data_IF_708040786835
#
_entry.id   IF_708040786835
#
_cell.length_a   1.000
_cell.length_b   1.000
_cell.length_c   1.000
_cell.angle_alpha   90.00
_cell.angle_beta   90.00
_cell.angle_gamma   90.00
#
_symmetry.space_group_name_H-M   'P 1'
#
loop_
_entity.id
_entity.type
_entity.pdbx_description
1 polymer ?
#
# COMPACT_ATOMS: atom_id res chain seq x y z
N UNK A 1 0.86 4.74 -6.26
CA UNK A 1 2.35 4.93 -6.49
C UNK A 1 2.53 5.55 -7.65
N UNK A 2 2.16 6.18 -8.65
CA UNK A 2 2.38 6.65 -9.63
C UNK A 2 1.75 8.36 -9.15
N UNK A 3 0.59 8.27 -8.59
CA UNK A 3 -0.37 9.39 -8.62
C UNK A 3 0.35 10.18 -7.41
N UNK A 4 0.35 9.62 -6.29
CA UNK A 4 2.05 10.41 -5.09
C UNK A 4 2.86 10.80 -5.52
N UNK A 5 3.40 10.38 -6.27
CA UNK A 5 5.36 11.02 -7.08
C UNK A 5 4.11 12.13 -7.92
N UNK A 6 3.82 12.06 -9.00
CA UNK A 6 3.01 13.08 -9.59
C UNK A 6 2.75 14.13 -8.82
N UNK A 7 2.05 14.16 -7.86
CA UNK A 7 1.62 15.63 -6.91
C UNK A 7 2.86 16.20 -6.19
N UNK A 8 4.22 15.13 -6.13
CA UNK A 8 4.78 15.48 -5.77
C UNK A 8 5.57 14.79 -4.19
N UNK A 9 4.28 13.97 -3.84
CA UNK A 9 4.70 13.23 -2.46
C UNK A 9 4.85 11.40 -2.71
N UNK A 10 6.49 11.44 -3.60
CA UNK A 10 6.30 9.98 -3.60
C UNK A 10 6.57 9.02 -1.75
N UNK A 11 5.71 7.74 -2.22
CA UNK A 11 6.29 7.10 -1.10
C UNK A 11 7.44 6.26 -0.78
N UNK A 12 7.36 6.38 0.67
CA UNK A 12 9.39 5.84 1.39
C UNK A 12 9.54 4.65 0.67
N UNK A 13 10.46 4.98 0.22
CA UNK A 13 11.53 3.43 -0.32
C UNK A 13 11.09 3.09 -1.77
N UNK A 14 10.12 4.26 -2.53
CA UNK A 14 9.48 3.99 -4.03
C UNK A 14 11.02 4.64 -5.16
N UNK A 15 11.69 3.55 -4.86
CA UNK A 15 12.57 3.75 -5.40
C UNK A 15 12.64 3.82 -7.48
N UNK A 16 11.34 3.41 -7.78
CA UNK A 16 10.79 3.54 -9.32
C UNK A 16 10.82 5.20 -9.16
N UNK A 17 9.68 5.52 -8.51
CA UNK A 17 8.86 7.02 -8.39
C UNK A 17 9.92 7.86 -7.94
N UNK A 18 10.62 8.18 -7.67
CA UNK A 18 11.46 9.54 -6.65
C UNK A 18 11.77 9.64 -5.20
N UNK A 19 11.50 8.44 -4.82
CA UNK A 19 11.38 8.77 -2.97
C UNK A 19 12.86 8.86 -3.13
N UNK A 20 13.04 9.99 -2.49
CA UNK A 20 15.07 10.22 -1.66
C UNK A 20 14.80 9.19 -0.28
N UNK A 21 13.89 9.19 0.12
CA UNK A 21 14.11 8.44 1.76
C UNK A 21 14.14 6.81 1.26
N UNK A 22 15.15 6.48 1.74
CA UNK A 22 15.23 4.81 1.76
C UNK A 22 14.84 4.18 2.80
N UNK A 23 13.97 2.99 2.50
CA UNK A 23 13.72 2.25 3.61
C UNK A 23 14.95 1.14 3.60
N UNK A 24 15.28 0.73 5.06
CA UNK A 24 16.74 0.05 5.36
C UNK A 24 16.55 -1.29 4.32
N UNK A 25 15.53 -2.02 4.13
CA UNK A 25 15.34 -3.34 3.82
C UNK A 25 14.75 -3.23 2.20
N UNK A 26 15.19 -1.94 1.71
CA UNK A 26 14.65 -1.62 0.58
C UNK A 26 12.92 -2.03 -0.25
N UNK A 27 12.23 -1.90 1.33
CA UNK A 27 10.70 -2.11 1.03
C UNK A 27 10.05 -0.66 1.07
N UNK A 28 8.70 -1.23 0.45
CA UNK A 28 8.13 0.28 0.14
C UNK A 28 7.43 0.64 1.09
N UNK A 29 6.96 1.63 1.83
CA UNK A 29 5.69 1.72 2.49
C UNK A 29 4.50 1.87 1.94
N UNK A 30 3.62 0.37 1.72
CA UNK A 30 2.69 0.88 1.21
C UNK A 30 2.05 -1.01 1.85
N UNK A 31 0.58 -0.74 2.17
CA UNK A 31 0.27 -1.88 2.47
C UNK A 31 -1.56 -1.68 2.24
N UNK A 32 -2.14 -2.77 1.70
CA UNK A 32 -3.31 -2.65 1.41
C UNK A 32 -4.48 -2.82 3.06
N UNK A 33 -4.74 -2.00 3.57
CA UNK A 33 -5.45 -2.60 5.32
C UNK A 33 -6.68 -3.59 5.09
N UNK A 34 -7.62 -2.83 3.62
CA UNK A 34 -9.40 -3.34 3.66
C UNK A 34 -9.46 -3.42 2.05
N UNK A 35 -10.02 -4.37 1.31
CA UNK A 35 -10.21 -4.89 0.46
C UNK A 35 -11.89 -5.60 0.49
N UNK A 36 -12.72 -4.59 -0.20
CA UNK A 36 -14.51 -4.92 -0.31
C UNK A 36 -14.49 -5.09 -1.46
N UNK A 37 -15.14 -6.41 -1.79
CA UNK A 37 -15.74 -6.56 -2.66
C UNK A 37 -17.40 -7.36 -2.96
N UNK A 38 -18.02 -8.03 -3.77
CA UNK A 38 -19.00 -8.50 -3.62
C UNK A 38 -18.28 -10.29 -3.87
N UNK A 39 -19.31 -11.06 -3.14
CA UNK A 39 -18.81 -12.03 -3.52
C UNK A 39 -19.06 -13.10 -5.21
N UNK A 40 -18.24 -13.80 -5.29
CA UNK A 40 -18.51 -14.55 -6.87
C UNK A 40 -19.88 -15.21 -7.32
N UNK A 41 -20.07 -15.94 -5.85
CA UNK A 41 -21.53 -16.41 -6.11
C UNK A 41 -22.62 -16.16 -5.55
N UNK A 42 -22.50 -14.79 -4.91
CA UNK A 42 -23.77 -14.14 -4.61
C UNK A 42 -23.56 -12.72 -4.08
N UNK A 43 -24.34 -11.66 -4.32
CA UNK A 43 -24.02 -10.20 -5.10
C UNK A 43 -24.13 -9.40 -3.14
N UNK A 44 -23.24 -10.47 -2.04
CA UNK A 44 -23.23 -10.35 -1.04
C UNK A 44 -21.82 -9.62 -0.65
N UNK A 45 -21.63 -8.58 -0.05
CA UNK A 45 -20.61 -7.51 -0.08
C UNK A 45 -19.98 -7.91 1.10
N UNK A 46 -18.48 -7.99 0.94
CA UNK A 46 -17.66 -8.31 2.06
C UNK A 46 -16.60 -7.48 2.15
N UNK A 47 -16.21 -7.03 3.11
CA UNK A 47 -14.80 -6.69 3.63
C UNK A 47 -14.01 -7.41 4.81
N UNK A 48 -12.51 -7.39 3.95
CA UNK A 48 -11.53 -7.88 4.46
C UNK A 48 -11.01 -6.69 4.88
N UNK A 49 -10.10 -6.64 6.00
CA UNK A 49 -9.41 -5.86 7.02
C UNK A 49 -8.48 -6.87 7.51
N UNK A 50 -7.02 -5.94 7.57
CA UNK A 50 -6.09 -6.39 8.37
C UNK A 50 -4.84 -5.47 8.79
N UNK A 51 -4.53 -5.64 9.77
CA UNK A 51 -3.89 -4.77 10.66
C UNK A 51 -2.71 -4.32 9.90
N UNK A 52 -2.22 -2.77 10.64
CA UNK A 52 -1.16 -2.58 9.45
C UNK A 52 0.07 -3.27 9.87
N UNK A 53 1.14 -3.64 8.98
CA UNK A 53 1.95 -4.68 9.52
C UNK A 53 3.04 -4.00 10.56
N UNK A 54 3.30 -4.65 11.44
CA UNK A 54 4.80 -3.75 12.83
C UNK A 54 5.70 -3.91 11.90
N UNK A 55 6.53 -2.58 12.16
CA UNK A 55 7.85 -2.49 11.92
C UNK A 55 8.64 -3.13 12.31
N UNK A 56 8.90 -4.15 11.69
CA UNK A 56 9.99 -5.23 11.96
C UNK A 56 11.44 -5.21 12.07
N UNK A 57 11.98 -4.26 11.94
CA UNK A 57 13.41 -3.46 11.82
C UNK A 57 13.38 -2.87 13.29
#
# INVERSE_FOLDING_TARGET
>A
RSQLSHIGHPIVGDTKYGSTIKSGDQRIFLTETSLSFNTATTDERKTVTIEIPKKTW
#
